data_IF_136625730769
#
_entry.id   IF_136625730769
#
_cell.length_a   1.000
_cell.length_b   1.000
_cell.length_c   1.000
_cell.angle_alpha   90.00
_cell.angle_beta   90.00
_cell.angle_gamma   90.00
#
_symmetry.space_group_name_H-M   'P 1'
#
loop_
_entity.id
_entity.type
_entity.pdbx_description
1 polymer ?
#
# COMPACT_ATOMS: atom_id res chain seq x y z
N UNK A 1 -15.09 -3.08 -27.34
CA UNK A 1 -16.53 -2.16 -26.21
C UNK A 1 -15.52 -2.52 -24.32
N UNK A 2 -14.87 -3.97 -24.18
CA UNK A 2 -14.39 -4.12 -23.43
C UNK A 2 -13.31 -3.05 -22.42
N UNK A 3 -12.44 -3.00 -23.38
CA UNK A 3 -11.24 -2.37 -22.53
C UNK A 3 -11.42 -0.64 -22.53
N UNK A 4 -12.32 0.15 -23.00
CA UNK A 4 -13.00 1.42 -22.66
C UNK A 4 -14.03 1.69 -20.99
N UNK A 5 -14.70 0.30 -21.19
CA UNK A 5 -15.16 0.09 -20.08
C UNK A 5 -14.34 0.21 -18.95
N UNK A 6 -13.41 -0.74 -19.19
CA UNK A 6 -12.63 -1.11 -17.99
C UNK A 6 -11.96 0.11 -17.59
N UNK A 7 -11.07 0.96 -18.47
CA UNK A 7 -10.19 1.84 -18.31
C UNK A 7 -11.32 3.10 -17.56
N UNK A 8 -13.21 3.40 -17.90
CA UNK A 8 -13.42 4.20 -17.04
C UNK A 8 -13.80 4.28 -15.63
N UNK A 9 -14.02 2.16 -15.58
CA UNK A 9 -14.23 2.07 -14.01
C UNK A 9 -12.65 2.06 -13.01
N UNK A 10 -11.78 1.72 -13.59
CA UNK A 10 -10.30 2.37 -13.03
C UNK A 10 -10.28 3.35 -12.45
N UNK A 11 -11.03 4.40 -13.42
CA UNK A 11 -10.89 6.17 -13.21
C UNK A 11 -11.66 6.65 -12.23
N UNK A 12 -12.85 5.81 -12.16
CA UNK A 12 -13.64 6.55 -11.33
C UNK A 12 -13.52 5.38 -9.84
N UNK A 13 -12.95 4.53 -9.81
CA UNK A 13 -12.10 3.97 -8.89
C UNK A 13 -11.52 4.72 -8.01
N UNK A 14 -10.29 5.28 -8.90
CA UNK A 14 -9.31 5.90 -8.50
C UNK A 14 -9.70 7.38 -7.60
N UNK A 15 -11.16 8.36 -8.34
CA UNK A 15 -11.70 9.52 -8.28
C UNK A 15 -12.45 9.04 -6.56
N UNK A 16 -12.97 7.92 -6.82
CA UNK A 16 -13.86 7.73 -5.41
C UNK A 16 -12.52 7.40 -3.63
N UNK A 17 -11.96 6.31 -4.17
CA UNK A 17 -10.88 6.46 -3.49
C UNK A 17 -10.22 7.31 -3.26
N UNK A 18 -9.45 8.30 -4.06
CA UNK A 18 -8.70 9.29 -3.72
C UNK A 18 -9.37 10.29 -2.50
N UNK A 19 -11.09 10.19 -2.64
CA UNK A 19 -11.41 11.52 -2.12
C UNK A 19 -11.91 10.46 -0.85
N UNK A 20 -12.20 9.25 -0.62
CA UNK A 20 -12.23 8.54 0.76
C UNK A 20 -10.95 8.82 1.46
N UNK A 21 -9.73 8.84 0.84
CA UNK A 21 -8.91 8.63 1.82
C UNK A 21 -8.38 10.62 2.53
N UNK A 22 -9.04 11.13 2.33
CA UNK A 22 -8.70 12.87 2.66
C UNK A 22 -10.36 13.17 3.55
N UNK A 23 -11.07 12.37 4.31
CA UNK A 23 -11.80 12.35 5.22
C UNK A 23 -11.16 12.04 6.38
N UNK A 24 -11.72 12.88 7.69
CA UNK A 24 -11.41 12.98 8.70
C UNK A 24 -10.46 11.38 9.60
N UNK A 25 -11.70 10.38 8.68
CA UNK A 25 -11.13 8.56 9.37
C UNK A 25 -11.34 8.47 7.96
N UNK A 26 -9.99 8.07 7.23
CA UNK A 26 -9.90 7.32 6.21
C UNK A 26 -10.06 5.82 6.63
N UNK A 27 -10.95 4.93 5.42
CA UNK A 27 -11.72 3.87 6.34
C UNK A 27 -10.12 3.11 5.58
N UNK A 28 -9.12 1.69 6.25
CA UNK A 28 -8.51 0.88 5.56
C UNK A 28 -8.52 0.34 4.43
N UNK A 29 -9.74 -0.36 3.95
CA UNK A 29 -9.92 -0.72 2.83
C UNK A 29 -9.98 0.35 1.96
N UNK A 30 -10.42 1.56 2.04
CA UNK A 30 -10.40 2.84 0.99
C UNK A 30 -8.50 3.07 0.56
N UNK A 31 -7.64 2.98 1.96
CA UNK A 31 -6.57 3.15 2.06
C UNK A 31 -5.80 2.40 1.00
N UNK A 32 -5.99 1.20 1.54
CA UNK A 32 -5.91 -0.36 0.38
C UNK A 32 -5.78 -0.25 -0.78
N UNK A 33 -7.39 0.20 -1.20
CA UNK A 33 -7.69 0.24 -2.28
C UNK A 33 -7.09 1.42 -3.37
N UNK A 34 -6.50 2.59 -2.62
CA UNK A 34 -5.58 3.62 -3.34
C UNK A 34 -4.26 3.47 -3.31
N UNK A 35 -3.88 1.94 -2.36
CA UNK A 35 -2.51 1.29 -2.58
C UNK A 35 -2.15 0.76 -4.05
N UNK A 36 -3.51 -0.09 -4.22
CA UNK A 36 -3.35 -0.76 -5.19
C UNK A 36 -3.84 0.05 -6.70
N UNK A 37 -4.26 0.75 -6.59
CA UNK A 37 -4.25 1.83 -7.73
C UNK A 37 -2.72 2.53 -7.76
N UNK A 38 -2.45 2.67 -6.72
CA UNK A 38 -0.68 3.59 -7.05
C UNK A 38 0.25 2.62 -7.61
N UNK A 39 -0.03 1.01 -7.09
CA UNK A 39 0.84 0.14 -7.11
C UNK A 39 0.63 0.21 -8.98
N UNK A 40 -0.43 -0.32 -9.27
CA UNK A 40 -0.88 -0.80 -10.59
C UNK A 40 -0.54 0.34 -11.60
N UNK A 41 0.22 -0.26 -13.06
CA UNK A 41 0.50 1.51 -14.04
C UNK A 41 -1.13 1.28 -14.55
N UNK A 42 -0.92 2.59 -15.12
CA UNK A 42 -2.80 2.89 -15.84
C UNK A 42 -2.46 4.24 -17.36
N UNK A 43 -3.06 3.71 -17.81
CA UNK A 43 -2.76 4.56 -19.32
C UNK A 43 -2.31 5.90 -19.18
N UNK A 44 -3.42 6.57 -18.04
CA UNK A 44 -3.04 7.65 -17.69
C UNK A 44 -2.55 7.98 -16.58
N UNK A 45 -1.81 7.12 -15.79
CA UNK A 45 -0.82 7.08 -14.35
C UNK A 45 -0.19 5.70 -14.44
N UNK A 46 1.34 6.63 -13.77
CA UNK A 46 2.40 5.53 -13.80
C UNK A 46 2.85 4.90 -12.45
N UNK A 47 3.00 4.04 -12.34
CA UNK A 47 3.12 3.48 -10.92
C UNK A 47 3.79 4.54 -10.29
N UNK A 48 2.89 4.48 -9.41
CA UNK A 48 3.97 5.17 -7.98
C UNK A 48 3.97 4.29 -6.39
N UNK A 49 5.17 3.80 -6.34
CA UNK A 49 5.19 2.86 -5.30
C UNK A 49 5.68 3.36 -4.09
N UNK A 50 6.41 4.81 -4.11
CA UNK A 50 5.98 4.89 -2.89
C UNK A 50 4.72 5.30 -2.02
N UNK A 51 4.25 6.03 -2.86
CA UNK A 51 2.70 6.78 -2.65
C UNK A 51 1.84 5.05 -2.42
N UNK A 52 2.09 3.70 -3.24
CA UNK A 52 1.30 2.75 -2.04
C UNK A 52 1.73 2.12 -0.89
N UNK A 53 3.56 2.42 -0.39
CA UNK A 53 3.63 2.88 0.80
C UNK A 53 3.01 2.96 1.65
N UNK A 54 2.94 4.23 1.09
CA UNK A 54 2.41 5.13 2.49
C UNK A 54 0.85 4.75 2.95
N UNK A 55 0.47 4.53 1.72
CA UNK A 55 -1.21 4.01 1.74
C UNK A 55 -1.41 2.39 2.66
N UNK A 56 -0.55 1.69 2.27
CA UNK A 56 -0.62 0.34 2.67
C UNK A 56 0.12 0.39 4.39
N UNK A 57 0.85 1.75 4.83
CA UNK A 57 1.69 1.98 5.76
C UNK A 57 0.62 2.19 6.75
N UNK A 58 -0.61 3.43 6.05
CA UNK A 58 -1.78 4.12 6.78
C UNK A 58 -2.85 3.02 7.53
N UNK A 59 -3.14 1.73 6.52
CA UNK A 59 -4.23 0.81 6.51
C UNK A 59 -3.47 0.06 7.73
N UNK A 60 -2.28 -0.48 7.65
CA UNK A 60 -1.46 -1.37 8.48
C UNK A 60 -1.41 -0.55 10.15
N UNK A 61 -1.66 0.88 10.46
CA UNK A 61 -1.27 1.17 11.51
C UNK A 61 -2.57 1.50 12.19
N UNK A 62 -3.99 1.25 11.35
CA UNK A 62 -4.87 0.59 12.01
C UNK A 62 -5.33 -0.20 12.23
N UNK A 63 -4.17 -1.44 12.34
CA UNK A 63 -4.32 -2.93 12.67
C UNK A 63 -5.16 -3.43 11.66
N UNK A 64 -5.12 -2.82 10.44
CA UNK A 64 -5.76 -4.12 9.07
C UNK A 64 -4.48 -5.07 8.41
N UNK A 65 -4.93 -5.73 8.68
CA UNK A 65 -3.37 -6.93 8.43
C UNK A 65 -3.03 -7.12 6.71
N UNK A 66 -4.46 -6.45 5.74
CA UNK A 66 -4.03 -6.46 4.75
C UNK A 66 -3.19 -5.42 4.22
N UNK A 67 -2.54 -4.40 5.10
CA UNK A 67 -1.82 -3.33 4.91
C UNK A 67 -0.05 -4.11 4.95
N UNK A 68 -0.41 -4.31 6.25
CA UNK A 68 1.12 -5.32 6.31
C UNK A 68 1.28 -6.09 5.36
N UNK A 69 0.20 -7.13 5.15
CA UNK A 69 0.81 -8.30 3.99
C UNK A 69 0.86 -7.55 2.85
N UNK A 70 0.44 -6.31 2.39
CA UNK A 70 0.44 -5.86 0.75
C UNK A 70 1.87 -5.28 0.88
N UNK A 71 2.49 -4.67 2.21
CA UNK A 71 3.88 -4.53 2.44
C UNK A 71 4.83 -4.96 2.16
N UNK A 72 4.12 -6.69 2.92
CA UNK A 72 5.13 -7.94 2.64
C UNK A 72 5.49 -8.23 1.35
N UNK A 73 4.31 -8.07 0.45
CA UNK A 73 4.64 -8.36 -1.04
C UNK A 73 5.36 -7.11 -1.54
N UNK A 74 5.50 -6.00 -0.99
CA UNK A 74 6.59 -5.04 -1.89
C UNK A 74 7.83 -5.23 -1.38
N UNK A 75 8.20 -5.96 -0.29
CA UNK A 75 9.97 -6.41 0.01
C UNK A 75 9.90 -7.72 -0.41
N UNK A 76 8.94 -8.39 -1.15
CA UNK A 76 9.65 -9.81 -1.80
C UNK A 76 9.72 -9.23 -3.13
N UNK A 77 9.04 -8.23 -3.59
CA UNK A 77 9.32 -7.75 -4.97
C UNK A 77 10.65 -6.72 -5.31
N UNK A 78 11.46 -6.42 -3.50
CA UNK A 78 12.38 -5.98 -3.67
C UNK A 78 12.37 -4.34 -3.34
N UNK A 79 11.21 -4.05 -3.47
CA UNK A 79 10.88 -2.77 -2.50
C UNK A 79 11.80 -2.33 -1.48
N UNK A 80 12.54 -1.52 -0.97
CA UNK A 80 13.07 -0.92 0.32
C UNK A 80 12.33 -0.06 0.83
N UNK A 81 11.45 -0.61 2.02
CA UNK A 81 10.72 0.75 2.76
C UNK A 81 11.62 1.45 2.92
N UNK A 82 11.48 2.49 3.06
CA UNK A 82 11.80 3.73 4.17
C UNK A 82 11.74 3.41 5.80
N UNK A 83 12.89 4.24 6.28
CA UNK A 83 13.39 3.62 7.88
C UNK A 83 12.06 4.63 8.73
N UNK A 84 11.21 5.56 7.65
CA UNK A 84 10.22 6.50 8.77
C UNK A 84 8.79 4.88 9.12
N UNK A 85 9.01 4.51 7.82
CA UNK A 85 7.61 3.59 7.70
C UNK A 85 7.74 2.69 8.39
N UNK A 86 8.72 1.78 8.47
CA UNK A 86 10.01 0.45 9.32
C UNK A 86 9.66 1.04 11.21
N UNK A 87 10.00 1.83 11.26
CA UNK A 87 10.27 2.55 12.50
C UNK A 87 8.38 2.85 12.65
N UNK A 88 7.54 3.76 11.83
CA UNK A 88 6.15 3.39 12.57
C UNK A 88 5.21 1.98 13.27
N UNK A 89 5.50 0.98 11.90
CA UNK A 89 5.79 -0.22 12.05
C UNK A 89 6.03 -0.77 13.33
N UNK A 90 6.68 -0.40 13.88
CA UNK A 90 7.58 -1.10 14.85
C UNK A 90 8.77 -1.79 14.78
N UNK A 91 9.21 -1.75 13.73
CA UNK A 91 10.68 -2.29 13.65
C UNK A 91 11.90 -1.90 13.65
N UNK A 92 12.46 -1.91 14.65
CA UNK A 92 13.67 -2.03 15.50
C UNK A 92 15.05 -1.90 14.40
N UNK A 93 16.18 -1.24 14.54
CA UNK A 93 17.11 -1.44 13.86
C UNK A 93 18.19 -2.32 14.28
N UNK A 94 17.74 -2.91 15.39
CA UNK A 94 18.19 -4.05 16.01
C UNK A 94 18.05 -5.73 15.42
N UNK A 95 16.81 -5.77 14.73
CA UNK A 95 16.77 -7.11 13.84
C UNK A 95 17.76 -7.00 12.95
N UNK A 96 18.04 -8.05 12.70
CA UNK A 96 18.93 -8.36 11.32
C UNK A 96 17.99 -8.02 10.34
N UNK A 97 18.17 -6.65 9.52
CA UNK A 97 17.27 -6.62 8.32
C UNK A 97 17.38 -7.42 7.18
N UNK A 98 17.32 -8.55 6.89
CA UNK A 98 17.14 -9.34 5.88
C UNK A 98 16.01 -8.95 5.68
N UNK A 99 14.94 -8.65 4.64
CA UNK A 99 13.53 -8.39 3.74
C UNK A 99 12.93 -9.62 4.40
N UNK A 100 13.89 -10.84 4.37
CA UNK A 100 13.18 -12.00 4.91
C UNK A 100 13.02 -11.77 6.22
N UNK A 101 13.79 -11.32 7.12
CA UNK A 101 13.18 -11.06 8.56
C UNK A 101 11.90 -9.66 8.70
N UNK A 102 11.67 -8.79 7.71
CA UNK A 102 11.10 -8.10 7.94
C UNK A 102 9.81 -8.91 6.89
N UNK A 103 9.11 -9.56 6.09
CA UNK A 103 8.36 -9.97 5.36
C UNK A 103 7.51 -11.03 6.79
N UNK A 104 8.52 -11.94 6.80
CA UNK A 104 7.96 -13.19 7.76
C UNK A 104 7.35 -12.61 9.11
N UNK A 105 8.03 -11.02 9.81
CA UNK A 105 6.94 -10.55 10.66
C UNK A 105 5.86 -9.62 10.67
N UNK A 106 5.96 -8.73 9.02
CA UNK A 106 4.82 -8.43 8.56
C UNK A 106 3.49 -9.31 8.22
N UNK A 107 3.84 -10.91 8.09
CA UNK A 107 2.81 -11.74 7.75
C UNK A 107 2.01 -12.48 9.11
N UNK A 108 3.09 -12.12 10.02
CA UNK A 108 2.54 -12.84 11.21
C UNK A 108 1.83 -11.85 12.55
N UNK A 109 2.01 -10.89 12.21
CA UNK A 109 0.95 -9.73 12.91
C UNK A 109 -0.66 -9.82 12.56
#
# INVERSE_FOLDING_TARGET
>A
DGLVSRFMQIDCMWKYYNLSTHSERPPSYALIKMGDLFYSSHVRRKRNVHAAVEMYTAAALQRDPQGLYNLGILVEEGVSLPRSTLRQLGFNSSMSVSNFTIVMEMYRR
#
